data_IF_902130183465
#
_entry.id   IF_902130183465
#
_cell.length_a   1.000
_cell.length_b   1.000
_cell.length_c   1.000
_cell.angle_alpha   90.00
_cell.angle_beta   90.00
_cell.angle_gamma   90.00
#
_symmetry.space_group_name_H-M   'P 1'
#
loop_
_entity.id
_entity.type
_entity.pdbx_description
1 polymer ?
#
# COMPACT_ATOMS: atom_id res chain seq x y z
N UNK A 1 -8.39 10.31 10.56
CA UNK A 1 -7.51 8.74 10.27
C UNK A 1 -8.87 7.91 9.66
N UNK A 2 -8.65 7.18 8.50
CA UNK A 2 -9.47 6.75 7.83
C UNK A 2 -8.78 4.94 8.34
N UNK A 3 -9.69 4.58 9.21
CA UNK A 3 -9.22 3.07 9.56
C UNK A 3 -9.88 1.97 8.51
N UNK A 4 -9.21 1.37 7.42
CA UNK A 4 -9.45 0.32 6.86
C UNK A 4 -8.82 -1.34 7.76
N UNK A 5 -9.64 -2.13 7.23
CA UNK A 5 -9.22 -3.44 7.51
C UNK A 5 -8.02 -3.90 6.32
N UNK A 6 -6.81 -4.50 7.54
CA UNK A 6 -5.48 -4.40 6.84
C UNK A 6 -5.72 -6.60 6.54
N UNK A 7 -6.59 -7.27 7.08
CA UNK A 7 -7.02 -8.48 6.65
C UNK A 7 -7.99 -9.39 5.82
N UNK A 8 -8.48 -8.03 4.90
CA UNK A 8 -9.58 -8.54 4.04
C UNK A 8 -8.67 -8.20 2.74
N UNK A 9 -9.33 -9.37 2.10
CA UNK A 9 -8.58 -8.95 0.52
C UNK A 9 -8.54 -7.70 -0.08
N UNK A 10 -7.79 -7.21 -0.85
CA UNK A 10 -7.65 -6.09 -1.64
C UNK A 10 -7.03 -5.74 -3.17
N UNK A 11 -7.30 -5.00 -4.13
CA UNK A 11 -7.12 -4.78 -5.05
C UNK A 11 -6.01 -3.92 -5.34
N UNK A 12 -5.02 -3.97 -5.73
CA UNK A 12 -3.62 -3.25 -5.95
C UNK A 12 -3.83 -2.97 -7.71
N UNK A 13 -3.93 -1.50 -8.07
CA UNK A 13 -4.02 -0.90 -9.54
C UNK A 13 -2.40 -0.19 -9.01
N UNK A 14 -1.46 -0.74 -9.75
CA UNK A 14 0.14 -0.14 -9.88
C UNK A 14 0.07 0.85 -11.48
N UNK A 15 0.52 1.85 -11.48
CA UNK A 15 0.58 2.85 -12.62
C UNK A 15 1.32 4.25 -12.07
N UNK A 16 1.92 4.41 -13.25
CA UNK A 16 2.00 5.63 -13.27
C UNK A 16 1.12 6.96 -13.24
N UNK A 17 0.08 6.17 -13.62
CA UNK A 17 -1.01 7.16 -13.99
C UNK A 17 -2.29 6.16 -13.95
N UNK A 18 -3.60 6.29 -13.32
CA UNK A 18 -4.93 5.81 -13.37
C UNK A 18 -4.74 4.46 -14.68
N UNK A 19 -4.52 5.35 -15.42
CA UNK A 19 -5.21 5.06 -16.98
C UNK A 19 -3.77 3.20 -17.41
N UNK A 20 -2.28 3.82 -17.18
CA UNK A 20 -1.85 2.63 -17.34
C UNK A 20 -1.56 1.76 -16.10
N UNK A 21 -2.53 2.38 -14.88
CA UNK A 21 -2.57 1.11 -13.75
C UNK A 21 -3.29 0.13 -14.25
N UNK A 22 -4.97 1.08 -15.34
CA UNK A 22 -5.64 -0.41 -15.31
C UNK A 22 -4.78 -1.40 -16.89
N UNK A 23 -4.00 -0.57 -17.83
CA UNK A 23 -3.12 -1.47 -18.88
C UNK A 23 -2.50 -2.13 -17.67
N UNK A 24 -1.84 -2.01 -17.22
CA UNK A 24 -0.84 -3.05 -16.63
C UNK A 24 -1.73 -4.34 -16.24
N UNK A 25 -3.22 -3.92 -16.04
CA UNK A 25 -3.70 -5.13 -15.10
C UNK A 25 -3.79 -4.55 -13.10
N UNK A 26 -4.96 -4.59 -12.18
CA UNK A 26 -4.94 -4.71 -10.87
C UNK A 26 -4.80 -5.81 -10.94
N UNK A 27 -3.67 -6.13 -9.72
CA UNK A 27 -2.96 -7.29 -8.65
C UNK A 27 -4.00 -7.39 -7.78
N UNK A 28 -4.29 -8.55 -7.20
CA UNK A 28 -5.47 -8.86 -6.52
C UNK A 28 -4.62 -9.47 -5.32
N UNK A 29 -5.01 -9.27 -3.70
CA UNK A 29 -3.95 -9.36 -2.66
C UNK A 29 -5.16 -10.53 -2.16
N UNK A 30 -4.45 -11.23 -0.83
CA UNK A 30 -5.52 -11.58 -0.05
C UNK A 30 -5.42 -11.02 0.76
N UNK A 31 -4.44 -9.83 1.00
CA UNK A 31 -4.95 -8.93 2.35
C UNK A 31 -4.52 -7.63 1.84
N UNK A 32 -4.82 -6.80 2.19
CA UNK A 32 -4.39 -5.21 1.99
C UNK A 32 -3.35 -4.75 2.44
N UNK A 33 -3.29 -5.43 4.09
CA UNK A 33 -1.44 -5.16 4.34
C UNK A 33 -0.54 -5.93 3.11
N UNK A 34 -0.74 -6.89 2.51
CA UNK A 34 0.22 -7.55 1.65
C UNK A 34 -0.01 -6.80 0.09
N UNK A 35 -0.85 -5.73 -0.07
CA UNK A 35 -1.15 -5.03 -0.77
C UNK A 35 -0.44 -3.79 -0.82
N UNK A 36 -0.08 -3.15 0.65
CA UNK A 36 0.38 -1.89 0.79
C UNK A 36 1.72 -2.21 0.52
N UNK A 37 2.42 -3.58 1.60
CA UNK A 37 3.28 -3.52 1.12
C UNK A 37 4.56 -3.76 0.03
N UNK A 38 3.68 -4.63 -0.91
CA UNK A 38 4.05 -5.03 -2.17
C UNK A 38 4.46 -3.25 -2.56
N UNK A 39 3.30 -2.99 -2.49
CA UNK A 39 3.29 -1.31 -3.10
C UNK A 39 4.46 -0.50 -2.90
N UNK A 40 4.85 -0.70 -1.56
CA UNK A 40 5.72 0.27 -1.20
C UNK A 40 7.09 -0.12 -1.28
N UNK A 41 7.76 -2.07 -0.98
CA UNK A 41 8.65 -2.03 -1.32
C UNK A 41 8.89 -2.74 -2.73
N UNK A 42 7.94 -2.76 -3.52
CA UNK A 42 8.06 -3.28 -4.92
C UNK A 42 7.86 -2.27 -6.10
N UNK A 43 7.34 -1.64 -5.87
CA UNK A 43 6.45 -0.23 -6.87
C UNK A 43 7.17 0.74 -7.02
N UNK A 44 8.15 0.52 -6.28
CA UNK A 44 9.26 2.15 -6.41
C UNK A 44 8.72 3.29 -6.20
N UNK A 45 9.11 4.43 -5.42
CA UNK A 45 8.07 5.34 -4.74
C UNK A 45 7.21 6.66 -5.91
N UNK A 46 8.26 6.68 -7.32
CA UNK A 46 7.57 7.04 -8.45
C UNK A 46 5.81 6.21 -8.65
N UNK A 47 6.32 5.18 -8.60
CA UNK A 47 4.61 4.28 -9.21
C UNK A 47 3.63 4.48 -8.15
N UNK A 48 3.57 5.37 -7.21
CA UNK A 48 2.86 5.30 -6.44
C UNK A 48 2.07 6.33 -6.69
N UNK A 49 2.15 7.13 -7.49
CA UNK A 49 1.55 8.32 -7.91
C UNK A 49 -0.04 8.03 -8.33
N UNK A 50 -0.11 7.15 -9.10
CA UNK A 50 -1.05 6.70 -10.25
C UNK A 50 -1.81 5.29 -9.26
N UNK A 51 -1.08 5.08 -7.97
CA UNK A 51 -1.39 3.66 -7.74
C UNK A 51 -3.06 4.06 -6.87
N UNK A 52 -3.68 2.98 -6.72
CA UNK A 52 -5.15 3.02 -6.24
C UNK A 52 -5.39 1.64 -5.11
N UNK A 53 -5.19 1.44 -4.49
CA UNK A 53 -5.87 0.32 -3.47
C UNK A 53 -7.49 0.10 -3.11
N UNK A 54 -8.06 -0.84 -3.81
CA UNK A 54 -9.18 -1.18 -3.31
C UNK A 54 -9.69 -1.90 -2.24
N UNK A 55 -9.79 -1.88 -0.90
CA UNK A 55 -10.23 -3.00 -0.12
C UNK A 55 -11.34 -2.66 0.49
N UNK A 56 -12.29 -4.08 -0.21
CA UNK A 56 -13.48 -4.18 0.10
C UNK A 56 -14.07 -3.04 -0.75
N UNK A 57 -14.70 -2.24 -0.04
CA UNK A 57 -15.63 -0.91 -0.08
C UNK A 57 -14.61 0.44 -0.13
N UNK A 58 -14.08 0.37 0.22
CA UNK A 58 -12.51 1.54 0.60
C UNK A 58 -11.54 1.47 -0.29
N UNK A 59 -11.54 2.59 -0.98
CA UNK A 59 -10.68 3.28 -1.92
C UNK A 59 -9.66 4.00 -1.40
N UNK A 60 -8.46 3.59 -1.98
CA UNK A 60 -6.99 4.49 -1.38
C UNK A 60 -6.16 4.60 -2.02
N UNK A 61 -5.66 5.95 -2.01
CA UNK A 61 -4.91 6.41 -3.25
C UNK A 61 -3.45 6.52 -2.83
N UNK A 62 -2.47 6.54 -3.57
CA UNK A 62 -0.85 6.14 -3.14
C UNK A 62 -0.80 7.59 -2.24
N UNK A 63 -1.14 8.33 -1.51
CA UNK A 63 -0.87 9.65 -0.67
C UNK A 63 -1.16 8.50 0.71
N UNK A 64 -2.69 7.77 0.56
CA UNK A 64 -3.11 6.70 1.38
C UNK A 64 -2.54 5.93 2.09
N UNK A 65 -1.79 5.00 1.26
CA UNK A 65 -1.21 3.64 1.48
C UNK A 65 0.12 4.29 2.08
N UNK A 66 0.66 5.68 1.48
CA UNK A 66 1.95 6.24 2.33
C UNK A 66 1.87 6.52 3.66
N UNK A 67 0.95 7.24 3.55
CA UNK A 67 0.15 7.78 5.07
C UNK A 67 0.00 6.42 6.20
N UNK A 68 -0.59 5.38 5.79
CA UNK A 68 -1.07 4.48 6.36
C UNK A 68 0.07 3.84 6.94
N UNK A 69 0.97 3.27 5.78
CA UNK A 69 2.29 2.39 6.00
C UNK A 69 2.85 3.34 7.13
N UNK A 70 3.35 4.60 6.73
CA UNK A 70 4.20 5.31 7.80
C UNK A 70 3.47 5.70 9.41
N UNK A 71 2.05 5.46 9.56
CA UNK A 71 1.43 5.69 10.75
C UNK A 71 1.18 4.49 11.26
N UNK A 72 1.16 3.42 10.57
CA UNK A 72 0.88 2.22 11.15
C UNK A 72 1.79 1.41 12.25
N UNK A 73 1.37 1.20 12.97
CA UNK A 73 2.80 1.00 14.00
C UNK A 73 3.02 -1.12 13.74
N UNK A 74 2.43 -1.95 12.83
CA UNK A 74 2.23 -2.82 12.60
C UNK A 74 3.21 -2.96 11.61
N UNK A 75 3.65 -1.88 10.54
CA UNK A 75 4.32 -1.47 9.17
C UNK A 75 5.53 -1.07 10.06
N UNK A 76 5.44 0.13 11.33
CA UNK A 76 7.25 0.96 11.90
C UNK A 76 7.64 -0.78 12.65
N UNK A 77 6.83 -1.20 13.26
CA UNK A 77 7.69 -2.99 14.52
C UNK A 77 8.69 -3.27 13.10
N UNK A 78 8.22 -3.63 11.68
CA UNK A 78 9.13 -4.54 10.61
C UNK A 78 10.41 -3.88 10.17
N UNK A 79 10.32 -2.53 10.21
CA UNK A 79 11.87 -1.51 10.39
C UNK A 79 12.47 -1.17 11.39
N UNK A 80 11.78 -0.99 12.69
CA UNK A 80 12.82 -0.64 13.87
C UNK A 80 13.34 -1.65 14.08
N UNK A 81 14.21 -2.14 13.33
CA UNK A 81 15.22 -3.23 14.11
C UNK A 81 16.68 -2.30 14.31
N UNK A 82 16.99 -1.48 14.02
CA UNK A 82 17.85 -0.51 14.36
C UNK A 82 18.05 0.49 15.96
N UNK A 83 18.60 -1.26 16.52
CA UNK A 83 19.38 -1.43 18.19
C UNK A 83 20.17 -0.23 17.77
N UNK A 84 20.46 1.75 18.62
CA UNK A 84 20.58 2.39 19.15
C UNK A 84 20.77 1.79 20.25
N UNK A 85 22.20 0.92 20.73
CA UNK A 85 22.74 0.79 22.46
C UNK A 85 23.39 2.06 22.06
N UNK A 86 23.61 3.27 22.67
CA UNK A 86 24.37 4.13 23.60
C UNK A 86 23.72 4.53 24.86
#
# INVERSE_FOLDING_TARGET
MRTINLNIPADLFLGSDAETAQAQGHRHFTTAAAAIRFAMEQAAPVSLRGALLKSGEHWLNGDDIRQIYHNDTAFRQSGAGARVFA
#
